data_IF_363961863419
#
_entry.id   IF_363961863419
#
_cell.length_a   1.000
_cell.length_b   1.000
_cell.length_c   1.000
_cell.angle_alpha   90.00
_cell.angle_beta   90.00
_cell.angle_gamma   90.00
#
_symmetry.space_group_name_H-M   'P 1'
#
loop_
_entity.id
_entity.type
_entity.pdbx_description
1 polymer ?
#
# COMPACT_ATOMS: atom_id res chain seq x y z
N UNK A 1 -26.99 -15.85 -1.13
CA UNK A 1 -25.26 -14.39 -0.32
C UNK A 1 -25.10 -14.03 -1.78
N UNK A 2 -24.80 -13.10 -2.36
CA UNK A 2 -24.29 -12.23 -3.33
C UNK A 2 -22.89 -12.09 -2.66
N UNK A 3 -21.60 -12.61 -2.94
CA UNK A 3 -20.65 -11.91 -2.76
C UNK A 3 -20.51 -10.24 -3.24
N UNK A 4 -20.25 -9.87 -2.61
CA UNK A 4 -19.95 -7.96 -3.21
C UNK A 4 -18.87 -8.34 -4.42
N UNK A 5 -19.47 -7.59 -5.62
CA UNK A 5 -18.56 -7.53 -6.93
C UNK A 5 -17.73 -7.01 -6.10
N UNK A 6 -16.26 -7.29 -6.04
CA UNK A 6 -15.19 -6.93 -6.43
C UNK A 6 -14.75 -5.60 -6.72
N UNK A 7 -14.21 -4.49 -6.29
CA UNK A 7 -13.86 -3.01 -7.38
C UNK A 7 -13.08 -3.27 -8.22
N UNK A 8 -13.88 -2.93 -9.46
CA UNK A 8 -13.24 -3.68 -10.80
C UNK A 8 -11.64 -3.31 -11.04
N UNK A 9 -11.02 -3.78 -10.77
CA UNK A 9 -9.67 -3.47 -11.37
C UNK A 9 -9.54 -2.15 -12.74
N UNK A 10 -8.74 -1.49 -12.54
CA UNK A 10 -8.41 -0.48 -13.49
C UNK A 10 -7.42 -0.30 -13.27
N UNK A 11 -6.71 0.22 -14.54
CA UNK A 11 -5.43 0.82 -15.04
C UNK A 11 -5.99 1.85 -15.59
N UNK A 12 -4.99 3.34 -14.97
CA UNK A 12 -5.16 4.90 -15.08
C UNK A 12 -3.79 5.20 -15.48
N UNK A 13 -3.81 5.70 -16.86
CA UNK A 13 -2.44 6.97 -16.27
C UNK A 13 -1.77 7.61 -15.30
N UNK A 14 -0.61 7.31 -15.06
CA UNK A 14 0.00 8.14 -13.98
C UNK A 14 1.16 9.14 -14.34
N UNK A 15 0.21 10.51 -14.00
CA UNK A 15 0.14 11.66 -14.51
C UNK A 15 1.79 12.08 -13.48
N UNK A 16 2.69 11.26 -13.14
CA UNK A 16 3.80 11.52 -12.36
C UNK A 16 5.20 10.88 -13.06
N UNK A 17 6.29 11.88 -12.42
CA UNK A 17 7.38 11.17 -12.87
C UNK A 17 7.52 10.60 -12.06
N UNK A 18 7.86 9.21 -12.19
CA UNK A 18 8.64 7.92 -11.92
C UNK A 18 9.95 7.22 -11.70
N UNK A 19 10.45 7.13 -10.37
CA UNK A 19 11.51 6.74 -10.92
C UNK A 19 12.27 5.93 -9.69
N UNK A 20 13.04 4.39 -10.20
CA UNK A 20 13.14 3.48 -9.62
C UNK A 20 14.78 3.52 -9.01
N UNK A 21 14.92 2.64 -7.83
CA UNK A 21 16.42 3.06 -7.65
C UNK A 21 17.02 1.63 -6.92
N UNK A 22 17.70 1.26 -7.07
CA UNK A 22 18.34 0.13 -6.04
C UNK A 22 19.90 0.66 -5.74
N UNK A 23 20.46 0.41 -4.46
CA UNK A 23 21.54 0.76 -4.30
C UNK A 23 22.14 2.18 -4.72
N UNK A 24 21.12 3.24 -4.69
CA UNK A 24 21.78 4.29 -5.49
C UNK A 24 21.72 4.45 -6.96
N UNK A 25 21.52 3.45 -7.52
CA UNK A 25 21.46 3.02 -9.17
C UNK A 25 20.20 3.50 -9.78
N UNK A 26 19.87 4.42 -10.53
CA UNK A 26 18.81 4.58 -11.49
C UNK A 26 18.57 3.32 -12.38
N UNK A 27 16.91 2.63 -11.95
CA UNK A 27 16.57 1.17 -12.62
C UNK A 27 15.82 1.83 -13.97
N UNK A 28 14.99 2.61 -13.32
CA UNK A 28 13.83 3.15 -14.08
C UNK A 28 13.62 4.40 -14.65
N UNK A 29 13.13 5.58 -15.30
CA UNK A 29 12.64 6.40 -14.84
C UNK A 29 11.88 6.69 -16.21
N UNK A 30 10.42 7.29 -15.98
CA UNK A 30 9.49 7.12 -16.35
C UNK A 30 8.52 8.31 -16.48
N UNK A 31 7.69 9.41 -16.79
CA UNK A 31 6.39 9.80 -17.33
C UNK A 31 5.40 9.40 -17.94
N UNK A 32 5.96 8.06 -18.03
CA UNK A 32 4.39 7.24 -18.77
C UNK A 32 3.79 5.92 -18.23
N UNK A 33 4.39 6.23 -16.81
CA UNK A 33 3.47 5.14 -16.00
C UNK A 33 2.17 4.80 -16.01
N UNK A 34 1.70 3.36 -15.39
CA UNK A 34 0.33 3.72 -15.00
C UNK A 34 0.17 3.11 -13.72
N UNK A 35 -1.16 3.32 -13.52
CA UNK A 35 -1.66 3.09 -12.19
C UNK A 35 -2.63 1.85 -12.41
N UNK A 36 -2.13 0.61 -11.66
CA UNK A 36 -3.01 -0.66 -11.44
C UNK A 36 -3.52 -0.35 -10.14
N UNK A 37 -5.05 0.08 -9.99
CA UNK A 37 -6.00 -0.10 -8.73
C UNK A 37 -6.92 -1.41 -8.73
N UNK A 38 -6.50 -1.31 -7.53
CA UNK A 38 -7.32 -2.79 -6.94
C UNK A 38 -8.11 -2.65 -5.46
N UNK A 39 -8.06 -3.86 -5.03
CA UNK A 39 -9.00 -4.00 -3.73
C UNK A 39 -7.92 -3.39 -2.88
N UNK A 40 -6.21 -4.33 -2.79
CA UNK A 40 -5.51 -3.28 -2.09
C UNK A 40 -4.80 -1.95 -2.34
N UNK A 41 -3.34 -2.08 -1.99
CA UNK A 41 -2.41 -0.97 -2.66
C UNK A 41 -2.43 -0.89 -4.35
N UNK A 42 -2.74 0.51 -4.75
CA UNK A 42 -2.05 0.11 -6.36
C UNK A 42 -0.74 0.23 -6.55
N UNK A 43 -0.21 -0.39 -7.26
CA UNK A 43 0.68 -0.60 -7.93
C UNK A 43 0.99 0.02 -9.17
N UNK A 44 2.03 0.53 -9.02
CA UNK A 44 3.01 1.89 -10.44
C UNK A 44 3.60 0.21 -11.74
N UNK A 45 2.75 0.91 -12.57
CA UNK A 45 3.60 -0.23 -14.01
C UNK A 45 4.25 0.78 -14.95
N UNK A 46 5.71 0.28 -15.47
CA UNK A 46 6.54 1.28 -15.68
C UNK A 46 6.81 0.50 -17.29
N UNK A 47 6.69 1.58 -18.57
CA UNK A 47 7.49 0.82 -19.54
C UNK A 47 8.43 0.08 -19.57
N UNK A 48 8.23 -1.03 -20.17
CA UNK A 48 9.90 -1.86 -20.42
C UNK A 48 11.04 -1.02 -21.11
N UNK A 49 10.73 -0.16 -22.13
CA UNK A 49 11.10 1.28 -23.02
C UNK A 49 12.25 1.85 -21.74
N UNK A 50 11.46 2.01 -20.55
CA UNK A 50 11.76 3.51 -19.67
C UNK A 50 12.60 2.31 -18.64
N UNK A 51 12.58 0.64 -18.81
CA UNK A 51 13.51 0.43 -17.64
C UNK A 51 15.16 -0.14 -18.15
N UNK A 52 16.13 -0.22 -17.30
CA UNK A 52 17.34 -0.94 -17.57
C UNK A 52 16.78 -1.71 -17.42
N UNK A 53 16.92 -2.73 -19.09
CA UNK A 53 16.20 -4.55 -18.76
C UNK A 53 18.16 -5.04 -18.97
N UNK A 54 19.40 -4.28 -19.27
CA UNK A 54 20.43 -4.66 -19.24
C UNK A 54 20.89 -4.92 -17.68
N UNK A 55 20.49 -4.66 -16.89
CA UNK A 55 20.25 -4.87 -15.36
C UNK A 55 19.39 -5.85 -14.83
N UNK A 56 17.90 -6.64 -15.69
CA UNK A 56 17.08 -7.16 -15.61
C UNK A 56 17.54 -9.17 -15.71
N UNK A 57 17.56 -9.33 -14.92
CA UNK A 57 17.85 -11.34 -15.41
C UNK A 57 16.22 -11.93 -15.26
N UNK A 58 16.00 -12.52 -16.38
CA UNK A 58 14.81 -13.01 -16.32
C UNK A 58 14.77 -14.61 -15.18
N UNK A 59 13.72 -15.32 -14.53
CA UNK A 59 13.84 -15.77 -13.16
C UNK A 59 13.01 -17.36 -13.48
N UNK A 60 12.85 -18.29 -13.36
CA UNK A 60 12.06 -19.28 -13.46
C UNK A 60 10.54 -19.28 -12.59
N UNK A 61 11.08 -17.91 -11.87
CA UNK A 61 9.70 -18.13 -10.84
C UNK A 61 8.50 -16.99 -11.35
N UNK A 62 7.54 -18.43 -10.90
CA UNK A 62 5.95 -17.31 -12.02
C UNK A 62 4.80 -17.32 -10.79
N UNK A 63 3.99 -16.42 -11.00
CA UNK A 63 2.76 -16.50 -10.25
C UNK A 63 1.31 -16.47 -11.19
N UNK A 64 0.04 -17.03 -10.81
CA UNK A 64 -0.77 -16.71 -11.48
C UNK A 64 -1.96 -16.06 -10.68
N UNK A 65 -2.41 -14.95 -11.20
CA UNK A 65 -3.29 -13.79 -10.72
C UNK A 65 -4.60 -14.39 -11.92
N UNK A 66 -5.50 -14.68 -11.27
CA UNK A 66 -7.33 -15.31 -11.76
C UNK A 66 -7.25 -14.09 -12.62
N UNK A 67 -7.29 -12.70 -12.38
CA UNK A 67 -7.74 -12.00 -13.40
C UNK A 67 -6.56 -11.19 -14.23
N UNK A 68 -5.58 -11.42 -14.28
CA UNK A 68 -4.44 -10.67 -14.96
C UNK A 68 -3.72 -11.59 -15.65
N UNK A 69 -3.48 -12.85 -15.53
CA UNK A 69 -2.72 -13.95 -15.89
C UNK A 69 -1.47 -15.01 -15.23
N UNK A 70 -0.37 -15.53 -15.97
CA UNK A 70 0.42 -15.51 -15.34
C UNK A 70 1.67 -14.33 -15.63
N UNK A 71 2.31 -14.04 -14.46
CA UNK A 71 3.21 -12.89 -14.52
C UNK A 71 4.85 -13.75 -14.47
N UNK A 72 5.75 -13.25 -14.89
CA UNK A 72 7.02 -13.13 -14.97
C UNK A 72 8.01 -12.64 -14.27
N UNK A 73 8.91 -12.75 -13.67
CA UNK A 73 10.05 -12.10 -12.67
C UNK A 73 11.41 -11.64 -12.97
N UNK A 74 11.85 -11.08 -12.61
CA UNK A 74 13.44 -10.90 -12.70
C UNK A 74 14.17 -10.05 -11.32
N UNK A 75 15.04 -10.80 -11.25
CA UNK A 75 16.06 -10.18 -10.91
C UNK A 75 16.85 -9.21 -11.18
N UNK A 76 17.31 -8.11 -10.07
CA UNK A 76 17.89 -6.95 -10.46
C UNK A 76 19.27 -7.31 -9.82
N UNK A 77 20.52 -6.91 -11.03
CA UNK A 77 21.78 -7.08 -10.87
C UNK A 77 22.33 -6.01 -11.23
N UNK A 78 22.85 -5.32 -10.61
CA UNK A 78 24.29 -4.06 -10.96
C UNK A 78 24.99 -4.00 -11.27
N UNK A 79 26.08 -4.11 -11.37
CA UNK A 79 27.31 -4.32 -11.89
C UNK A 79 28.04 -5.74 -11.55
N UNK A 80 27.27 -6.80 -11.40
CA UNK A 80 27.78 -8.17 -10.66
C UNK A 80 27.72 -8.18 -9.63
N UNK A 81 27.78 -7.00 -8.56
CA UNK A 81 27.88 -6.81 -6.97
C UNK A 81 26.60 -6.92 -6.22
N UNK A 82 25.98 -5.89 -6.92
CA UNK A 82 24.71 -5.93 -5.91
C UNK A 82 23.41 -6.63 -6.21
N UNK A 83 22.65 -7.71 -5.88
CA UNK A 83 21.17 -8.02 -6.72
C UNK A 83 20.10 -8.21 -5.39
N UNK A 84 18.88 -7.76 -6.35
CA UNK A 84 18.06 -8.52 -5.39
C UNK A 84 17.28 -9.46 -6.23
N UNK A 85 16.51 -10.43 -5.65
CA UNK A 85 15.66 -11.48 -6.14
C UNK A 85 14.30 -11.26 -6.53
N UNK A 86 13.97 -11.46 -7.84
CA UNK A 86 12.64 -11.43 -8.19
C UNK A 86 11.86 -10.13 -7.78
N UNK A 87 12.78 -9.01 -7.90
CA UNK A 87 11.96 -7.32 -7.29
C UNK A 87 11.17 -6.64 -8.68
N UNK A 88 11.02 -7.36 -9.75
CA UNK A 88 10.61 -6.93 -10.99
C UNK A 88 9.40 -7.72 -11.29
N UNK A 89 8.23 -7.63 -11.67
CA UNK A 89 7.37 -8.37 -12.34
C UNK A 89 6.40 -7.54 -13.59
N UNK A 90 6.15 -8.23 -14.22
CA UNK A 90 5.27 -8.39 -15.39
C UNK A 90 4.15 -9.00 -15.98
N UNK A 91 2.89 -9.27 -16.65
CA UNK A 91 2.22 -9.73 -16.89
C UNK A 91 2.12 -9.48 -18.68
N UNK A 92 3.30 -10.56 -19.35
CA UNK A 92 3.60 -10.28 -20.71
C UNK A 92 2.51 -10.87 -21.92
N UNK A 93 1.55 -11.88 -21.36
CA UNK A 93 0.41 -11.75 -21.91
C UNK A 93 -0.33 -12.14 -21.14
N UNK A 94 -1.41 -11.03 -20.52
CA UNK A 94 -2.33 -10.73 -19.67
C UNK A 94 -3.56 -11.55 -19.98
N UNK A 95 -4.53 -12.14 -19.31
CA UNK A 95 -5.99 -12.87 -19.60
C UNK A 95 -6.50 -11.54 -20.39
N UNK A 96 -7.49 -11.89 -21.10
CA UNK A 96 -8.74 -11.43 -21.57
C UNK A 96 -9.35 -10.48 -20.78
N UNK A 97 -9.46 -9.63 -21.17
CA UNK A 97 -10.13 -8.60 -20.17
C UNK A 97 -9.46 -7.91 -18.41
N UNK A 98 -8.12 -8.29 -18.88
CA UNK A 98 -7.19 -7.45 -17.83
C UNK A 98 -6.89 -6.11 -18.80
N UNK A 99 -6.85 -5.04 -17.98
CA UNK A 99 -6.82 -3.73 -18.46
C UNK A 99 -5.02 -4.01 -19.08
N UNK A 100 -4.76 -3.04 -19.84
CA UNK A 100 -3.75 -2.39 -20.80
C UNK A 100 -2.28 -2.72 -19.88
N UNK A 101 -2.13 -3.97 -19.38
CA UNK A 101 -0.67 -4.02 -18.35
C UNK A 101 0.38 -4.06 -19.35
N UNK A 102 0.25 -5.19 -20.72
CA UNK A 102 1.15 -5.38 -21.73
C UNK A 102 2.48 -4.59 -22.13
N UNK A 103 3.42 -4.48 -22.10
CA UNK A 103 4.55 -4.15 -22.13
C UNK A 103 5.03 -3.07 -21.13
N UNK A 104 4.21 -3.49 -20.14
CA UNK A 104 4.85 -2.51 -18.43
C UNK A 104 5.00 -3.71 -17.62
N UNK A 105 6.11 -3.25 -16.98
CA UNK A 105 6.83 -3.91 -15.36
C UNK A 105 6.50 -3.06 -13.68
N UNK A 106 6.07 -3.80 -12.98
CA UNK A 106 5.96 -3.26 -11.99
C UNK A 106 7.35 -3.75 -11.00
N UNK A 107 7.55 -3.05 -9.88
CA UNK A 107 8.39 -3.13 -8.75
C UNK A 107 8.05 -3.50 -7.59
N UNK A 108 8.79 -3.92 -6.67
CA UNK A 108 8.95 -4.33 -5.21
C UNK A 108 8.82 -3.11 -4.50
N UNK A 109 7.96 -2.38 -4.11
CA UNK A 109 8.59 -0.89 -2.82
C UNK A 109 8.81 -1.50 -1.62
N UNK A 110 9.17 -2.81 -1.13
CA UNK A 110 9.79 -3.12 -0.05
C UNK A 110 11.18 -3.87 -0.35
N UNK A 111 11.82 -3.61 -1.57
CA UNK A 111 12.63 -4.40 -2.36
C UNK A 111 13.61 -2.94 -2.91
N UNK A 112 13.29 -1.69 -3.49
CA UNK A 112 13.63 -1.19 -4.22
C UNK A 112 12.97 0.44 -3.73
N UNK A 113 14.01 1.02 -3.88
CA UNK A 113 13.71 2.60 -3.76
C UNK A 113 12.57 3.13 -5.09
N UNK A 114 11.60 3.87 -4.92
CA UNK A 114 10.80 4.36 -5.81
C UNK A 114 10.77 5.80 -5.26
N UNK A 115 10.72 6.37 -6.38
CA UNK A 115 10.26 8.12 -5.87
C UNK A 115 9.15 8.61 -7.11
N UNK A 116 8.40 9.50 -6.58
CA UNK A 116 7.31 9.98 -7.24
C UNK A 116 7.87 11.81 -6.85
N UNK A 117 8.06 12.28 -8.32
CA UNK A 117 8.09 13.65 -8.64
C UNK A 117 9.32 13.72 -7.48
N UNK A 118 10.31 13.03 -7.37
CA UNK A 118 11.36 13.21 -6.95
C UNK A 118 11.16 12.83 -4.83
N UNK A 119 10.49 12.44 -4.81
CA UNK A 119 9.92 11.79 -3.61
C UNK A 119 10.01 10.49 -2.98
N UNK A 120 10.79 10.12 -2.21
CA UNK A 120 10.83 8.55 -2.01
C UNK A 120 9.20 8.42 -1.33
N UNK A 121 8.67 6.99 -1.99
CA UNK A 121 7.47 6.72 -1.13
C UNK A 121 7.92 5.48 -0.42
N UNK A 122 6.63 5.74 0.95
CA UNK A 122 7.51 4.60 2.07
C UNK A 122 5.56 3.83 2.35
N UNK A 123 6.02 2.38 1.91
CA UNK A 123 4.98 1.57 1.61
C UNK A 123 4.35 1.19 0.56
N UNK A 124 3.09 2.50 -0.12
CA UNK A 124 2.35 2.06 -1.33
C UNK A 124 2.29 3.55 -2.03
N UNK A 125 2.19 3.37 -3.37
CA UNK A 125 1.24 4.70 -3.49
C UNK A 125 -0.16 5.50 -3.43
N UNK A 126 -0.44 6.12 -3.17
CA UNK A 126 -1.84 6.76 -3.18
C UNK A 126 -2.93 5.73 -4.46
N UNK A 127 -4.35 5.89 -4.04
CA UNK A 127 -5.07 5.77 -4.63
C UNK A 127 -5.79 6.90 -4.96
N UNK A 128 -5.82 7.80 -6.15
CA UNK A 128 -6.33 9.20 -6.57
C UNK A 128 -7.51 9.16 -6.24
N UNK A 129 -8.75 8.19 -5.65
CA UNK A 129 -9.87 8.21 -5.50
C UNK A 129 -10.14 7.77 -4.29
N UNK A 130 -9.07 7.57 -3.28
CA UNK A 130 -9.61 7.38 -2.23
C UNK A 130 -9.57 8.75 -1.34
N UNK A 131 -11.01 8.99 -1.02
CA UNK A 131 -10.78 10.25 0.09
C UNK A 131 -10.84 10.15 1.21
N UNK A 132 -10.40 10.40 2.28
CA UNK A 132 -10.09 10.56 3.27
C UNK A 132 -10.82 11.78 4.66
N UNK A 133 -11.75 11.95 4.82
CA UNK A 133 -12.24 12.73 5.83
C UNK A 133 -12.51 12.85 7.74
N UNK A 134 -12.29 13.91 8.03
CA UNK A 134 -11.80 13.93 9.06
C UNK A 134 -12.90 15.30 9.99
N UNK A 135 -13.98 14.24 10.78
CA UNK A 135 -15.11 15.46 11.41
C UNK A 135 -14.70 15.40 13.09
N UNK A 136 -15.04 16.40 13.50
CA UNK A 136 -15.27 16.62 15.12
C UNK A 136 -16.58 15.75 15.69
N UNK A 137 -16.85 14.75 16.55
CA UNK A 137 -17.02 14.26 16.39
C UNK A 137 -18.54 15.19 18.02
N UNK A 138 -19.31 15.73 17.88
CA UNK A 138 -19.93 16.55 18.82
C UNK A 138 -20.79 15.23 20.29
N UNK A 139 -20.86 14.46 19.64
CA UNK A 139 -21.29 13.44 21.06
C UNK A 139 -20.85 12.92 21.85
N UNK A 140 -21.02 12.12 22.91
CA UNK A 140 -20.50 11.43 23.75
C UNK A 140 -20.30 10.07 23.39
N UNK A 141 -18.83 9.66 23.23
CA UNK A 141 -18.08 8.41 22.48
C UNK A 141 -17.85 7.88 23.91
N UNK A 142 -18.73 6.63 24.03
CA UNK A 142 -18.02 5.34 25.04
C UNK A 142 -17.90 3.98 24.35
N UNK A 143 -16.66 3.84 24.28
CA UNK A 143 -15.94 2.46 24.25
C UNK A 143 -16.19 1.76 25.51
N UNK A 144 -16.04 0.25 25.31
CA UNK A 144 -16.34 -0.60 26.68
C UNK A 144 -15.47 -2.54 25.81
N UNK A 145 -15.25 -2.58 26.84
CA UNK A 145 -14.76 -4.00 26.82
C UNK A 145 -15.46 -4.95 27.82
N UNK A 146 -16.26 -5.94 27.22
CA UNK A 146 -17.43 -6.31 28.23
C UNK A 146 -18.29 -5.24 28.73
N UNK A 147 -17.66 -5.61 30.18
CA UNK A 147 -18.96 -4.87 31.25
C UNK A 147 -18.13 -3.64 31.74
N UNK A 148 -16.53 -3.23 31.16
CA UNK A 148 -15.93 -2.12 31.58
C UNK A 148 -15.69 -0.92 30.63
N UNK A 149 -16.13 0.07 30.72
CA UNK A 149 -15.86 1.54 30.21
C UNK A 149 -14.03 1.60 29.95
N UNK A 150 -13.85 1.75 28.79
CA UNK A 150 -12.60 1.98 28.38
C UNK A 150 -11.97 3.20 28.36
N UNK A 151 -13.35 3.97 27.27
CA UNK A 151 -13.31 5.32 27.45
C UNK A 151 -14.68 6.22 27.33
N UNK A 152 -14.81 7.16 28.21
CA UNK A 152 -15.88 8.10 28.11
C UNK A 152 -15.01 9.80 27.78
N UNK A 153 -15.62 10.17 26.46
CA UNK A 153 -15.06 11.42 26.16
C UNK A 153 -16.67 12.22 24.61
N UNK A 154 -15.81 13.27 24.76
CA UNK A 154 -16.59 14.07 23.56
C UNK A 154 -15.93 14.99 23.17
N UNK A 155 -14.45 14.60 23.18
CA UNK A 155 -13.40 14.91 22.19
C UNK A 155 -12.73 14.12 21.45
N UNK A 156 -13.82 12.97 20.78
CA UNK A 156 -13.24 12.63 19.95
C UNK A 156 -13.67 12.75 18.33
N UNK A 157 -12.93 12.50 17.49
CA UNK A 157 -13.25 12.56 15.87
C UNK A 157 -13.53 11.19 15.07
N UNK A 158 -14.13 11.57 14.20
CA UNK A 158 -14.64 9.95 13.24
C UNK A 158 -13.89 10.18 11.82
N UNK A 159 -12.96 9.31 11.28
CA UNK A 159 -12.17 9.46 10.72
C UNK A 159 -13.35 8.41 8.74
N UNK A 160 -13.59 8.91 8.65
CA UNK A 160 -14.55 8.60 7.08
C UNK A 160 -13.23 7.74 6.15
N UNK A 161 -12.89 7.39 5.18
CA UNK A 161 -12.56 6.57 4.30
C UNK A 161 -13.13 5.58 3.55
N UNK A 162 -13.43 6.33 2.17
CA UNK A 162 -13.69 5.54 1.03
C UNK A 162 -13.51 4.16 0.93
N UNK A 163 -14.54 3.35 1.11
CA UNK A 163 -14.24 1.69 1.14
C UNK A 163 -14.48 0.58 1.98
N UNK A 164 -14.40 1.95 3.12
CA UNK A 164 -14.00 1.47 4.76
C UNK A 164 -14.96 1.82 5.81
N UNK A 165 -15.21 1.05 6.77
CA UNK A 165 -15.95 1.53 8.02
C UNK A 165 -15.66 2.70 8.66
N UNK A 166 -16.06 3.43 9.65
CA UNK A 166 -15.55 4.79 10.29
C UNK A 166 -14.50 4.34 11.36
N UNK A 167 -14.30 5.29 11.60
CA UNK A 167 -12.72 4.81 12.58
C UNK A 167 -12.88 6.32 13.97
N UNK A 168 -13.28 5.75 14.72
CA UNK A 168 -13.26 6.73 15.86
C UNK A 168 -12.10 6.73 16.54
N UNK A 169 -11.46 8.30 16.35
CA UNK A 169 -10.15 8.32 17.30
C UNK A 169 -10.53 9.44 18.76
N UNK A 170 -9.77 9.07 19.67
CA UNK A 170 -10.09 9.75 20.85
C UNK A 170 -8.68 10.25 21.23
N UNK A 171 -8.33 11.25 22.44
CA UNK A 171 -7.39 11.32 22.80
C UNK A 171 -7.10 10.39 23.54
N UNK A 172 -5.54 10.28 23.55
CA UNK A 172 -5.04 9.20 24.55
C UNK A 172 -5.01 9.18 26.25
N UNK A 173 -5.02 10.75 26.31
CA UNK A 173 -5.31 11.42 27.38
C UNK A 173 -6.96 11.19 27.87
N UNK A 174 -7.80 10.42 27.30
CA UNK A 174 -9.29 10.09 27.65
C UNK A 174 -9.07 8.61 27.98
N UNK A 175 -7.90 7.36 27.76
CA UNK A 175 -7.68 6.23 28.18
C UNK A 175 -6.83 5.96 29.18
N UNK A 176 -7.63 5.81 30.07
CA UNK A 176 -6.70 5.31 31.71
C UNK A 176 -5.39 4.37 31.16
N UNK A 177 -3.81 5.08 31.50
CA UNK A 177 -2.84 4.61 31.28
C UNK A 177 -2.99 2.84 31.92
N UNK A 178 -3.87 2.27 32.97
CA UNK A 178 -3.85 1.47 33.63
C UNK A 178 -4.20 0.17 32.21
N UNK A 179 -4.94 0.72 31.22
CA UNK A 179 -5.54 -0.17 30.02
C UNK A 179 -4.03 0.15 29.16
N UNK A 180 -3.42 0.97 29.27
CA UNK A 180 -2.52 0.56 28.32
C UNK A 180 -0.74 0.33 28.10
N UNK A 181 -0.58 -1.23 27.50
CA UNK A 181 0.53 -1.42 27.31
C UNK A 181 1.27 -1.78 26.28
N UNK A 182 2.28 -0.40 25.85
CA UNK A 182 3.42 -0.65 24.82
C UNK A 182 3.27 -1.92 23.87
N UNK A 183 3.13 -1.46 22.92
CA UNK A 183 3.70 -2.76 21.94
C UNK A 183 4.96 -2.51 21.10
N UNK A 184 5.42 -3.31 20.56
CA UNK A 184 6.68 -3.01 19.85
C UNK A 184 6.13 -2.95 18.35
N UNK A 185 5.00 -3.15 17.92
CA UNK A 185 4.28 -3.20 16.61
C UNK A 185 3.91 -1.54 15.93
N UNK A 186 4.89 -1.77 14.86
CA UNK A 186 4.79 -0.15 14.25
C UNK A 186 4.44 -0.67 12.87
N UNK A 187 3.35 0.35 12.56
CA UNK A 187 3.13 0.15 10.76
C UNK A 187 3.14 1.75 10.06
N UNK A 188 3.12 1.73 8.86
CA UNK A 188 2.94 2.95 8.18
C UNK A 188 1.78 2.78 7.52
N UNK A 189 1.14 4.07 7.06
CA UNK A 189 0.20 4.43 6.27
C UNK A 189 0.36 5.32 5.85
N UNK A 190 0.20 5.41 4.39
CA UNK A 190 0.73 6.10 2.93
C UNK A 190 -0.14 7.10 2.83
N UNK A 191 -1.37 7.21 4.09
CA UNK A 191 -2.33 8.21 3.77
C UNK A 191 -2.64 8.67 5.44
N UNK A 192 -1.99 7.96 6.22
CA UNK A 192 -2.39 8.78 7.52
C UNK A 192 -0.89 8.55 8.44
N UNK A 193 -0.10 8.08 8.20
CA UNK A 193 1.65 8.49 8.37
C UNK A 193 2.00 6.98 9.42
N UNK A 194 2.57 7.25 10.43
CA UNK A 194 2.84 5.93 11.19
C UNK A 194 2.01 5.60 12.33
N UNK A 195 1.94 4.38 12.45
CA UNK A 195 0.85 4.30 14.04
C UNK A 195 2.03 3.37 14.60
N UNK A 196 1.78 3.83 15.97
CA UNK A 196 2.17 2.71 17.19
C UNK A 196 0.77 2.26 17.83
N UNK A 197 1.13 1.15 18.45
CA UNK A 197 0.19 0.12 19.20
C UNK A 197 0.03 -0.30 20.39
N UNK A 198 -0.64 -0.37 21.18
CA UNK A 198 -0.86 -0.81 22.53
C UNK A 198 -2.01 -1.77 22.43
N UNK A 199 -1.09 -2.60 24.30
CA UNK A 199 -2.29 -4.17 24.36
C UNK A 199 -3.48 -3.45 24.97
N UNK A 200 -4.64 -3.76 24.88
CA UNK A 200 -5.50 -3.47 26.04
C UNK A 200 -5.73 -4.44 26.99
N UNK A 201 -5.41 -4.02 27.99
CA UNK A 201 -5.48 -4.51 29.31
C UNK A 201 -7.10 -4.57 30.12
N UNK A 202 -7.25 -5.67 30.50
CA UNK A 202 -8.45 -5.45 31.41
C UNK A 202 -8.18 -6.48 32.25
N UNK A 203 -9.01 -6.38 33.67
CA UNK A 203 -8.62 -6.78 34.79
C UNK A 203 -8.94 -8.57 34.93
N UNK A 204 -9.58 -8.84 33.87
CA UNK A 204 -9.39 -10.64 33.57
C UNK A 204 -8.93 -11.54 32.96
N UNK A 205 -7.60 -11.20 32.83
CA UNK A 205 -6.45 -11.75 32.26
C UNK A 205 -5.16 -11.75 33.00
#
# INVERSE_FOLDING_TARGET
>A
MTEPLGEAMRVEDYPHRVEIQFAGHVLAQSSNALLLIETYAPDIYLPFSDIRMDWMTATDHSTVCPHKGQASYWNIQVHNQLSVDNAMWAYEDPVEGCPGLKGHAAFYFDKIDTHVDGRLVRGHVRDPHKVIAVHAVKQRVCMKIKQDVIVETRDAVVLSETGLPDRFYVPESAIPSRYLEESDRETVCTYKGEARYFHLRTEEQ
#
